data_IF_817976236449
#
_entry.id   IF_817976236449
#
_cell.length_a   1.000
_cell.length_b   1.000
_cell.length_c   1.000
_cell.angle_alpha   90.00
_cell.angle_beta   90.00
_cell.angle_gamma   90.00
#
_symmetry.space_group_name_H-M   'P 1'
#
loop_
_entity.id
_entity.type
_entity.pdbx_description
1 polymer ?
#
# COMPACT_ATOMS: atom_id res chain seq x y z
N UNK A 1 31.06 13.98 28.71
CA UNK A 1 31.46 15.36 27.95
C UNK A 1 30.46 15.83 27.19
N UNK A 2 29.75 16.73 28.03
CA UNK A 2 28.71 17.76 27.20
C UNK A 2 29.09 17.91 25.66
N UNK A 3 28.93 17.24 24.68
CA UNK A 3 29.16 17.49 23.28
C UNK A 3 28.08 18.74 22.55
N UNK A 4 29.40 19.80 22.01
CA UNK A 4 28.37 21.11 20.93
C UNK A 4 27.61 19.65 19.82
N UNK A 5 26.98 20.73 19.69
CA UNK A 5 25.91 19.88 18.18
C UNK A 5 26.99 19.99 17.17
N UNK A 6 26.62 19.00 16.57
CA UNK A 6 27.89 19.10 15.27
C UNK A 6 27.35 19.36 14.23
N UNK A 7 26.38 19.94 14.10
CA UNK A 7 25.54 21.38 13.25
C UNK A 7 25.45 22.51 13.54
N UNK A 8 25.42 22.72 14.84
CA UNK A 8 25.21 23.95 15.27
C UNK A 8 26.51 24.17 16.58
N UNK A 9 28.16 24.37 16.62
CA UNK A 9 28.47 24.02 17.66
C UNK A 9 28.58 25.26 18.63
N UNK A 10 27.75 25.93 18.34
CA UNK A 10 27.54 27.08 19.32
C UNK A 10 26.13 26.55 20.14
N UNK A 11 25.34 25.52 20.42
CA UNK A 11 24.35 25.22 20.77
C UNK A 11 25.11 24.04 21.72
N UNK A 12 24.72 23.75 22.73
CA UNK A 12 25.04 22.18 23.66
C UNK A 12 23.78 20.97 23.39
N UNK A 13 24.52 19.95 23.13
CA UNK A 13 23.00 18.84 22.30
C UNK A 13 21.78 18.64 23.75
N UNK A 14 22.28 19.31 24.74
CA UNK A 14 21.56 19.22 26.18
C UNK A 14 20.19 20.42 25.81
N UNK A 15 21.08 21.53 25.27
CA UNK A 15 20.23 22.59 25.34
C UNK A 15 19.15 22.87 24.10
N UNK A 16 18.97 21.87 23.31
CA UNK A 16 18.13 21.41 22.01
C UNK A 16 17.20 21.34 22.51
N UNK A 17 15.91 22.35 22.03
CA UNK A 17 14.50 22.18 22.24
C UNK A 17 14.04 21.04 21.80
N UNK A 18 13.14 20.44 21.61
CA UNK A 18 12.36 18.78 21.44
C UNK A 18 11.93 19.09 20.07
N UNK A 19 11.25 20.32 19.37
CA UNK A 19 11.28 20.87 17.62
C UNK A 19 12.86 20.87 16.84
N UNK A 20 13.62 21.17 17.81
CA UNK A 20 15.38 21.78 17.58
C UNK A 20 15.91 20.12 16.98
N UNK A 21 15.57 19.32 18.15
CA UNK A 21 16.00 17.73 18.05
C UNK A 21 15.07 17.12 16.50
N UNK A 22 14.27 17.39 16.80
CA UNK A 22 13.67 16.53 15.43
C UNK A 22 13.97 17.42 14.27
N UNK A 23 13.79 18.77 14.20
CA UNK A 23 14.31 19.15 12.49
C UNK A 23 16.08 18.56 12.37
N UNK A 24 16.73 17.54 13.31
CA UNK A 24 17.94 17.09 13.26
C UNK A 24 18.05 15.60 12.63
N UNK A 25 16.43 14.87 13.06
CA UNK A 25 16.85 13.33 13.16
C UNK A 25 15.15 12.87 12.61
N UNK A 26 14.28 13.82 12.52
CA UNK A 26 13.38 13.62 11.68
C UNK A 26 12.95 13.86 10.23
N UNK A 27 12.77 12.50 9.03
CA UNK A 27 12.46 12.46 8.23
C UNK A 27 11.48 11.63 7.56
N UNK A 28 10.50 12.21 7.06
CA UNK A 28 9.10 11.93 6.94
C UNK A 28 9.46 10.74 5.62
N UNK A 29 8.99 9.83 5.37
CA UNK A 29 8.87 8.92 4.29
C UNK A 29 8.55 9.26 2.73
N UNK A 30 8.40 9.45 2.16
CA UNK A 30 7.59 9.75 0.57
C UNK A 30 6.67 9.44 0.28
N UNK A 31 6.60 8.04 0.94
CA UNK A 31 5.22 7.58 0.41
C UNK A 31 3.93 8.28 1.86
N UNK A 32 4.53 8.05 2.97
CA UNK A 32 3.46 8.52 3.89
C UNK A 32 3.37 10.04 3.70
N UNK A 33 3.89 10.70 3.16
CA UNK A 33 3.91 12.08 2.57
C UNK A 33 2.71 11.83 1.42
N UNK A 34 3.38 11.57 0.22
CA UNK A 34 2.45 11.58 -1.10
C UNK A 34 0.90 10.92 -1.53
N UNK A 35 0.50 9.73 -0.03
CA UNK A 35 -0.54 9.25 0.35
C UNK A 35 -1.35 10.42 0.72
N UNK A 36 -0.74 11.64 1.87
CA UNK A 36 -1.36 12.25 2.60
C UNK A 36 -2.23 13.32 1.20
N UNK A 37 -1.16 13.77 0.96
CA UNK A 37 -1.08 14.97 -0.70
C UNK A 37 -2.17 14.56 -1.57
N UNK A 38 -1.84 13.39 -2.05
CA UNK A 38 -3.29 12.07 -2.84
C UNK A 38 -4.17 12.41 -2.17
N UNK A 39 -4.89 12.26 -0.93
CA UNK A 39 -6.19 12.68 -0.27
C UNK A 39 -6.29 14.21 -0.88
N UNK A 40 -5.96 14.97 -0.89
CA UNK A 40 -6.11 16.31 -1.31
C UNK A 40 -6.43 16.85 -2.75
N UNK A 41 -5.81 15.95 -3.57
CA UNK A 41 -5.96 16.17 -5.16
C UNK A 41 -7.26 16.66 -5.31
N UNK A 42 -8.40 15.67 -5.09
CA UNK A 42 -9.98 16.27 -5.21
C UNK A 42 -10.16 17.96 -5.45
N UNK A 43 -9.82 18.01 -4.33
CA UNK A 43 -10.02 19.94 -3.50
C UNK A 43 -8.47 21.36 -3.96
N UNK A 44 -8.09 20.72 -4.33
CA UNK A 44 -7.10 21.58 -4.96
C UNK A 44 -6.95 21.75 -6.40
N UNK A 45 -6.37 22.71 -7.19
CA UNK A 45 -5.91 22.91 -8.85
C UNK A 45 -4.94 22.06 -8.72
N UNK A 46 -4.21 21.73 -9.88
CA UNK A 46 -3.32 20.69 -10.35
C UNK A 46 -2.30 21.88 -10.20
N UNK A 47 -2.33 22.42 -10.20
CA UNK A 47 -0.66 23.81 -9.74
C UNK A 47 -0.15 23.43 -8.58
N UNK A 48 -1.46 23.23 -7.63
CA UNK A 48 -1.26 23.49 -6.28
C UNK A 48 -1.12 21.86 -6.14
N UNK A 49 -1.42 21.30 -6.27
CA UNK A 49 -0.68 19.78 -6.09
C UNK A 49 0.43 19.58 -6.17
N UNK A 50 0.08 19.76 -7.40
CA UNK A 50 1.94 19.68 -8.17
C UNK A 50 2.97 20.89 -6.98
N UNK A 51 3.10 21.81 -6.91
CA UNK A 51 3.24 22.73 -5.64
C UNK A 51 3.67 21.90 -4.09
N UNK A 52 2.42 21.61 -4.23
CA UNK A 52 2.35 20.55 -2.29
C UNK A 52 3.67 19.16 -2.81
N UNK A 53 3.25 18.75 -3.94
CA UNK A 53 4.19 17.50 -4.08
C UNK A 53 5.48 17.92 -4.49
N UNK A 54 6.27 18.85 -4.51
CA UNK A 54 7.60 19.42 -4.98
C UNK A 54 7.99 19.90 -3.90
N UNK A 55 7.55 20.18 -2.54
CA UNK A 55 7.85 20.50 -1.01
C UNK A 55 8.40 19.38 -0.40
N UNK A 56 8.47 17.64 -0.67
CA UNK A 56 8.55 16.75 -0.42
C UNK A 56 10.15 17.09 -1.54
N UNK A 57 11.21 17.33 -1.03
CA UNK A 57 12.64 17.56 -1.75
C UNK A 57 14.12 17.66 -0.85
N UNK A 58 15.05 17.02 -0.87
CA UNK A 58 16.02 17.15 -0.94
C UNK A 58 16.81 17.94 -0.97
N UNK A 59 16.90 18.50 -2.31
CA UNK A 59 17.61 19.52 -2.94
C UNK A 59 16.64 21.21 -2.83
N UNK A 60 17.37 22.06 -3.07
CA UNK A 60 16.27 23.81 -2.60
C UNK A 60 15.98 23.56 -3.55
N UNK A 61 14.61 24.38 -3.73
CA UNK A 61 13.45 24.58 -4.43
C UNK A 61 13.64 26.10 -5.22
N UNK A 62 13.97 26.06 -6.89
CA UNK A 62 14.37 27.17 -7.23
C UNK A 62 13.65 28.53 -7.00
N UNK A 63 11.87 28.44 -6.73
CA UNK A 63 11.41 29.73 -6.36
C UNK A 63 10.49 28.77 -4.85
N UNK A 64 11.16 28.56 -3.49
CA UNK A 64 10.40 28.26 -2.89
C UNK A 64 9.49 29.32 -2.20
N UNK A 65 9.38 30.54 -2.06
CA UNK A 65 8.44 31.57 -1.72
C UNK A 65 7.43 31.87 -2.50
N UNK A 66 7.48 31.38 -4.21
CA UNK A 66 5.86 31.34 -5.06
C UNK A 66 5.38 30.10 -4.53
N UNK A 67 6.33 29.12 -4.28
CA UNK A 67 5.97 27.37 -3.67
C UNK A 67 4.81 27.91 -2.62
N UNK A 68 4.82 28.46 -1.55
CA UNK A 68 4.66 28.34 -0.19
C UNK A 68 3.48 29.22 -0.96
N UNK A 69 3.41 30.70 -1.53
CA UNK A 69 2.80 31.47 -1.36
C UNK A 69 1.06 30.63 -2.46
N UNK A 70 1.71 29.79 -3.78
CA UNK A 70 1.26 29.48 -4.74
C UNK A 70 0.03 28.29 -3.84
N UNK A 71 0.88 27.57 -2.72
CA UNK A 71 -0.23 26.94 -2.09
C UNK A 71 -0.84 27.44 -0.67
N UNK A 72 -0.40 28.74 -0.37
CA UNK A 72 -1.52 28.99 0.35
C UNK A 72 -2.24 30.47 0.00
N UNK A 73 -2.52 30.27 -1.17
CA UNK A 73 -3.62 30.91 -1.97
C UNK A 73 -4.53 29.61 -2.87
N UNK A 74 -3.90 28.12 -2.31
CA UNK A 74 -4.41 27.24 -3.45
C UNK A 74 -6.09 27.00 -2.59
N UNK A 75 -6.61 27.80 -1.86
CA UNK A 75 -8.32 27.28 -1.55
C UNK A 75 -7.88 26.44 -0.47
N UNK A 76 -9.00 26.54 0.97
CA UNK A 76 -8.75 26.42 2.45
C UNK A 76 -8.41 24.98 2.69
N UNK A 77 -8.33 23.87 2.05
CA UNK A 77 -7.98 22.78 1.93
C UNK A 77 -6.23 22.73 2.09
N UNK A 78 -5.89 23.35 0.62
CA UNK A 78 -4.19 23.82 0.55
C UNK A 78 -3.51 24.79 1.98
N UNK A 79 -4.57 25.79 2.49
CA UNK A 79 -3.79 26.53 3.65
C UNK A 79 -3.91 25.48 4.57
N UNK A 80 -4.87 25.29 5.40
CA UNK A 80 -5.07 24.83 6.38
C UNK A 80 -3.75 23.39 6.31
N UNK A 81 -3.85 22.53 5.17
CA UNK A 81 -2.55 21.46 5.55
C UNK A 81 -1.51 21.83 5.59
N UNK A 82 -1.00 23.00 4.67
CA UNK A 82 -0.21 23.80 4.70
C UNK A 82 0.50 24.76 6.52
N UNK A 83 -0.42 24.83 6.71
CA UNK A 83 -0.43 25.91 8.30
C UNK A 83 -0.18 24.53 9.23
N UNK A 84 -0.61 23.51 8.76
CA UNK A 84 -0.35 22.19 9.61
C UNK A 84 1.35 21.54 9.56
N UNK A 85 2.00 21.75 8.30
CA UNK A 85 3.13 21.63 7.99
C UNK A 85 4.18 22.63 8.62
N UNK A 86 3.66 23.72 8.76
CA UNK A 86 3.87 25.38 9.36
C UNK A 86 4.13 25.17 10.74
N UNK A 87 2.83 24.24 11.16
CA UNK A 87 3.49 24.48 12.77
C UNK A 87 4.25 23.65 13.76
N UNK A 88 4.55 23.50 15.32
CA UNK A 88 5.53 22.63 15.41
C UNK A 88 6.34 23.38 15.38
N UNK A 89 6.81 24.64 15.08
CA UNK A 89 8.51 25.41 14.79
C UNK A 89 8.83 24.65 13.63
N UNK A 90 7.88 24.53 12.75
CA UNK A 90 8.21 24.39 11.10
C UNK A 90 9.05 22.60 11.31
N UNK A 91 9.15 21.74 12.24
CA UNK A 91 9.60 20.82 12.38
C UNK A 91 9.05 19.53 11.37
N UNK A 92 7.80 19.61 11.08
CA UNK A 92 7.14 18.68 9.83
C UNK A 92 7.44 19.26 8.64
N UNK A 93 7.59 20.58 8.97
CA UNK A 93 8.14 21.01 7.53
C UNK A 93 9.69 20.66 6.59
N UNK A 94 10.45 21.05 8.13
CA UNK A 94 12.13 20.44 7.71
C UNK A 94 11.95 18.72 7.95
N UNK A 95 11.08 17.96 8.53
CA UNK A 95 10.95 16.68 8.38
C UNK A 95 10.46 16.29 6.37
N UNK A 96 9.72 16.79 5.65
CA UNK A 96 9.45 16.95 4.17
C UNK A 96 10.56 17.36 3.64
N UNK A 97 11.05 18.34 3.71
CA UNK A 97 11.99 19.20 2.72
C UNK A 97 13.37 19.94 3.54
N UNK A 98 14.64 18.60 2.94
CA UNK A 98 16.01 19.14 3.58
C UNK A 98 16.55 20.29 4.02
N UNK A 99 16.52 21.39 3.06
CA UNK A 99 16.98 23.04 3.14
C UNK A 99 16.64 23.37 4.50
N UNK A 100 15.31 23.13 4.72
CA UNK A 100 14.98 23.45 6.34
C UNK A 100 15.13 22.02 7.69
N UNK A 101 15.52 21.08 7.34
CA UNK A 101 16.39 20.33 7.85
C UNK A 101 17.74 20.73 8.43
N UNK A 102 17.86 20.00 9.22
CA UNK A 102 19.51 20.15 9.64
C UNK A 102 20.44 18.63 9.48
N UNK A 103 19.51 17.89 8.72
CA UNK A 103 20.52 16.95 8.47
C UNK A 103 21.30 16.90 7.02
N UNK A 104 22.48 16.11 7.23
CA UNK A 104 23.29 16.25 6.33
C UNK A 104 22.79 15.29 5.00
N UNK A 105 23.22 15.65 3.82
CA UNK A 105 22.18 15.66 2.77
C UNK A 105 22.45 14.00 2.11
N UNK A 106 23.72 13.26 2.42
CA UNK A 106 23.81 11.92 2.39
C UNK A 106 22.69 11.29 3.17
N UNK A 107 22.79 11.56 4.56
CA UNK A 107 22.13 11.19 5.34
C UNK A 107 20.63 11.17 5.31
N UNK A 108 20.00 12.12 4.85
CA UNK A 108 18.47 12.40 4.21
C UNK A 108 18.68 11.41 2.78
N UNK A 109 19.43 11.21 1.80
CA UNK A 109 18.85 10.67 0.71
C UNK A 109 19.51 8.85 0.85
N UNK A 110 20.25 8.75 2.11
CA UNK A 110 20.72 7.50 2.31
C UNK A 110 19.32 6.99 2.77
N UNK A 111 18.01 7.60 2.81
CA UNK A 111 17.00 6.42 3.58
C UNK A 111 15.91 6.44 1.80
N UNK A 112 15.72 5.04 2.04
CA UNK A 112 14.94 5.02 0.02
C UNK A 112 13.66 5.61 0.10
N UNK A 113 13.30 6.50 -0.82
CA UNK A 113 11.76 7.13 -0.66
C UNK A 113 11.29 6.18 -1.11
N UNK A 114 11.16 4.90 -1.27
CA UNK A 114 9.92 3.93 -1.88
C UNK A 114 9.88 2.62 -1.96
N UNK A 115 10.62 2.07 -0.79
CA UNK A 115 10.66 0.92 -0.47
C UNK A 115 9.84 0.49 0.55
N UNK A 116 8.76 -0.38 0.11
CA UNK A 116 7.74 -1.67 1.05
C UNK A 116 8.75 -2.19 2.25
N UNK A 117 10.11 -1.92 2.32
CA UNK A 117 11.11 -2.26 3.35
C UNK A 117 10.91 -1.51 4.10
N UNK A 118 11.07 -0.06 3.56
CA UNK A 118 10.46 1.42 4.78
C UNK A 118 9.62 0.95 5.63
N UNK A 119 8.54 1.38 5.18
CA UNK A 119 6.95 0.89 4.88
C UNK A 119 7.16 -0.19 6.33
N UNK A 120 7.89 -1.54 5.96
CA UNK A 120 7.80 -2.42 6.69
C UNK A 120 8.33 -2.67 8.00
N UNK A 121 9.19 -1.69 7.85
CA UNK A 121 10.03 -0.85 9.72
C UNK A 121 9.63 -0.19 9.87
N UNK A 122 8.74 0.51 9.18
CA UNK A 122 7.76 1.36 9.75
C UNK A 122 6.65 0.68 10.45
N UNK A 123 5.90 -0.32 9.91
CA UNK A 123 4.80 -1.20 10.68
C UNK A 123 5.38 -2.31 12.22
N UNK A 124 6.61 -2.21 12.40
CA UNK A 124 7.31 -2.67 13.39
C UNK A 124 7.00 -1.76 14.42
N UNK A 125 7.33 -0.39 14.19
CA UNK A 125 7.63 0.76 14.63
C UNK A 125 6.23 1.26 15.24
N UNK A 126 5.50 1.27 14.49
CA UNK A 126 4.19 1.60 14.54
C UNK A 126 3.33 0.93 15.64
N UNK A 127 3.53 -0.36 15.85
CA UNK A 127 3.10 -1.47 16.52
C UNK A 127 3.24 -1.14 18.00
N UNK A 128 4.70 -0.62 17.98
CA UNK A 128 5.46 -0.29 19.18
C UNK A 128 4.83 1.39 19.56
N UNK A 129 4.35 1.52 18.39
CA UNK A 129 4.54 3.21 18.96
C UNK A 129 3.21 4.09 19.04
N UNK A 130 2.42 3.17 18.43
CA UNK A 130 0.52 4.28 18.33
C UNK A 130 0.43 4.67 19.57
N UNK A 131 -0.07 6.18 19.64
CA UNK A 131 -0.09 6.78 20.82
C UNK A 131 1.01 7.42 21.57
N UNK A 132 2.48 7.18 20.67
CA UNK A 132 3.65 7.25 21.62
C UNK A 132 3.60 9.16 21.06
N UNK A 133 4.26 10.15 21.85
CA UNK A 133 5.06 11.49 21.89
C UNK A 133 6.05 11.18 20.82
N UNK A 134 6.12 12.20 20.33
CA UNK A 134 7.49 12.38 19.13
C UNK A 134 8.67 12.07 19.57
N UNK A 135 9.17 12.39 21.00
CA UNK A 135 10.18 12.02 21.44
C UNK A 135 11.19 10.53 21.55
N UNK A 136 9.87 9.91 22.65
CA UNK A 136 10.02 8.59 23.24
C UNK A 136 9.55 7.70 21.35
N UNK A 137 8.74 8.17 20.37
CA UNK A 137 8.80 7.50 19.38
C UNK A 137 9.82 7.44 18.24
N UNK A 138 11.04 8.44 18.55
CA UNK A 138 12.47 8.56 17.92
C UNK A 138 13.17 7.81 18.88
N UNK A 139 13.64 7.82 20.10
CA UNK A 139 14.16 6.71 21.15
C UNK A 139 13.71 5.15 20.35
N UNK A 140 12.92 4.65 20.47
CA UNK A 140 11.90 3.75 20.33
C UNK A 140 12.93 2.92 18.61
N UNK A 141 12.37 4.06 17.91
CA UNK A 141 13.09 4.03 16.06
C UNK A 141 14.37 3.86 16.26
N UNK A 142 15.51 4.45 17.31
CA UNK A 142 16.83 4.41 17.53
C UNK A 142 16.99 2.77 17.67
N UNK A 143 16.39 2.36 18.68
CA UNK A 143 16.53 1.38 19.17
C UNK A 143 16.27 -0.03 18.71
N UNK A 144 15.35 0.10 17.18
CA UNK A 144 14.95 -0.90 16.61
C UNK A 144 16.06 -1.14 15.47
N UNK A 145 16.49 0.47 15.14
CA UNK A 145 17.55 0.10 13.93
C UNK A 145 18.94 -0.12 14.68
N UNK A 146 19.48 -0.08 15.88
CA UNK A 146 20.08 -0.57 16.87
C UNK A 146 20.28 -2.49 16.95
N UNK A 147 19.26 -2.79 17.13
CA UNK A 147 18.59 -4.37 17.12
C UNK A 147 19.08 -4.74 15.81
N UNK A 148 18.14 -3.69 14.72
CA UNK A 148 18.63 -4.12 13.22
C UNK A 148 20.14 -4.76 12.77
N UNK A 149 20.98 -3.30 13.17
CA UNK A 149 22.44 -3.60 12.72
C UNK A 149 23.13 -4.71 13.41
N UNK A 150 22.56 -5.20 15.34
CA UNK A 150 23.42 -6.15 15.48
C UNK A 150 22.96 -7.54 14.90
N UNK A 151 21.47 -7.29 14.53
CA UNK A 151 21.36 -8.56 14.06
C UNK A 151 21.39 -8.63 12.27
N UNK A 152 22.47 -7.87 11.50
CA UNK A 152 22.59 -8.30 10.11
C UNK A 152 24.35 -8.53 10.45
N UNK A 153 25.12 -7.78 11.67
CA UNK A 153 26.31 -8.39 11.99
C UNK A 153 26.52 -10.10 12.37
N UNK A 154 25.25 -10.20 13.16
CA UNK A 154 25.34 -11.54 13.78
C UNK A 154 24.88 -12.74 11.96
N UNK A 155 24.24 -12.16 11.68
CA UNK A 155 24.19 -12.66 10.17
C UNK A 155 25.04 -12.75 9.51
N UNK A 156 26.27 -11.74 9.19
CA UNK A 156 27.17 -11.99 8.61
C UNK A 156 28.32 -12.50 9.37
N UNK A 157 28.62 -12.68 10.37
CA UNK A 157 29.26 -13.34 11.24
C UNK A 157 29.28 -14.99 11.42
N UNK A 158 27.88 -15.62 11.43
CA UNK A 158 27.55 -16.09 12.08
C UNK A 158 26.38 -17.24 11.44
N UNK A 159 26.16 -16.53 10.01
CA UNK A 159 24.75 -16.49 9.78
C UNK A 159 23.67 -17.23 10.41
N UNK A 160 23.69 -16.37 11.09
CA UNK A 160 21.78 -16.65 12.43
C UNK A 160 21.35 -15.61 11.63
N UNK A 161 20.22 -16.33 11.07
CA UNK A 161 19.35 -15.26 10.68
C UNK A 161 18.31 -14.79 11.76
N UNK A 162 17.64 -13.63 11.64
CA UNK A 162 16.90 -12.99 12.59
C UNK A 162 15.61 -13.73 12.90
N UNK A 163 15.18 -14.73 11.61
CA UNK A 163 13.86 -15.64 11.31
C UNK A 163 13.94 -17.16 11.29
N UNK A 164 13.43 -17.44 11.60
CA UNK A 164 13.57 -18.90 11.65
C UNK A 164 13.40 -19.51 10.11
N UNK A 165 13.20 -19.08 9.60
CA UNK A 165 13.02 -18.97 7.91
C UNK A 165 13.99 -18.01 7.19
N UNK A 166 14.89 -18.97 6.08
CA UNK A 166 15.75 -18.46 5.43
C UNK A 166 15.31 -17.11 4.28
N UNK A 167 15.36 -16.57 4.00
CA UNK A 167 14.69 -15.39 2.92
C UNK A 167 15.14 -16.18 1.66
N UNK A 168 14.85 -16.66 0.98
CA UNK A 168 15.78 -18.03 0.05
C UNK A 168 14.79 -17.29 -1.11
N UNK A 169 15.68 -17.22 -2.73
CA UNK A 169 14.74 -17.10 -3.47
C UNK A 169 13.57 -17.94 -3.77
N UNK A 170 13.16 -19.13 -3.97
CA UNK A 170 12.68 -19.82 -4.02
C UNK A 170 11.16 -19.60 -2.88
N UNK A 171 10.94 -19.53 -1.37
CA UNK A 171 10.02 -18.91 -1.16
C UNK A 171 9.39 -17.74 -1.33
N UNK A 172 10.90 -16.95 -1.64
CA UNK A 172 9.73 -15.66 -2.12
C UNK A 172 9.14 -15.94 -3.47
N UNK A 173 9.67 -16.64 -4.88
CA UNK A 173 9.44 -16.99 -5.75
C UNK A 173 7.61 -17.58 -5.45
N UNK A 174 7.68 -18.47 -4.77
CA UNK A 174 6.78 -19.36 -4.36
C UNK A 174 5.41 -18.73 -3.83
N UNK A 175 5.09 -17.58 -2.81
CA UNK A 175 5.08 -16.89 -2.19
C UNK A 175 4.16 -15.70 -3.02
N UNK A 176 5.05 -15.29 -4.19
CA UNK A 176 4.61 -14.42 -5.60
C UNK A 176 3.20 -15.20 -6.32
N UNK A 177 3.59 -16.30 -6.30
CA UNK A 177 2.94 -17.59 -7.24
C UNK A 177 1.66 -17.30 -6.46
N UNK A 178 1.90 -17.65 -5.04
CA UNK A 178 0.33 -17.62 -4.42
C UNK A 178 -0.46 -16.44 -3.83
N UNK A 179 0.45 -15.55 -4.37
CA UNK A 179 -0.27 -14.29 -4.05
C UNK A 179 -0.95 -13.77 -5.29
N UNK A 180 -0.35 -14.16 -6.66
CA UNK A 180 -1.02 -13.85 -8.13
C UNK A 180 -2.11 -14.85 -8.36
N UNK A 181 -2.27 -16.40 -7.78
CA UNK A 181 -2.95 -17.48 -7.70
C UNK A 181 -4.46 -16.66 -6.80
N UNK A 182 -4.30 -16.38 -5.77
CA UNK A 182 -5.41 -15.85 -4.91
C UNK A 182 -5.53 -14.05 -5.39
N UNK A 183 -5.08 -13.54 -6.12
CA UNK A 183 -5.58 -12.37 -6.73
C UNK A 183 -6.25 -12.50 -8.10
N UNK A 184 -5.66 -13.30 -8.82
CA UNK A 184 -7.23 -14.41 -10.22
C UNK A 184 -8.28 -15.07 -9.63
N UNK A 185 -8.15 -15.79 -8.69
CA UNK A 185 -9.02 -16.22 -7.62
C UNK A 185 -10.31 -15.35 -7.53
N UNK A 186 -9.65 -14.21 -6.87
CA UNK A 186 -10.79 -13.41 -6.97
C UNK A 186 -11.31 -12.37 -7.74
N UNK A 187 -10.64 -11.87 -8.48
CA UNK A 187 -10.63 -11.56 -9.98
C UNK A 187 -11.98 -12.41 -10.40
N UNK A 188 -11.78 -13.24 -10.68
CA UNK A 188 -12.56 -14.43 -11.37
C UNK A 188 -14.32 -14.93 -10.66
N UNK A 189 -14.04 -14.41 -9.59
CA UNK A 189 -14.87 -14.91 -8.49
C UNK A 189 -15.35 -13.55 -8.37
N UNK A 190 -15.15 -12.04 -8.52
CA UNK A 190 -16.02 -10.89 -8.67
C UNK A 190 -16.41 -10.81 -10.15
N UNK A 191 -15.54 -11.69 -11.45
CA UNK A 191 -16.75 -11.56 -12.57
C UNK A 191 -17.68 -12.63 -12.54
N UNK A 192 -17.32 -13.82 -11.97
CA UNK A 192 -18.37 -15.24 -11.93
C UNK A 192 -20.19 -14.34 -10.91
N UNK A 193 -19.51 -13.36 -9.73
CA UNK A 193 -20.63 -12.77 -9.10
C UNK A 193 -21.31 -11.33 -10.21
N UNK A 194 -21.09 -10.81 -10.99
CA UNK A 194 -21.34 -9.94 -11.80
C UNK A 194 -22.09 -10.46 -13.22
N UNK A 195 -21.27 -11.52 -13.86
CA UNK A 195 -22.28 -12.89 -14.40
C UNK A 195 -23.54 -13.16 -14.01
N UNK A 196 -23.75 -13.53 -12.70
CA UNK A 196 -24.82 -14.16 -12.50
C UNK A 196 -25.74 -13.23 -12.03
N UNK A 197 -25.55 -11.45 -11.83
CA UNK A 197 -26.30 -10.24 -11.70
C UNK A 197 -26.79 -10.32 -12.92
N UNK A 198 -26.21 -9.68 -13.72
CA UNK A 198 -26.28 -9.90 -15.51
C UNK A 198 -27.36 -10.71 -16.07
N UNK A 199 -26.86 -12.41 -15.31
CA UNK A 199 -27.83 -13.13 -15.73
C UNK A 199 -29.32 -12.82 -15.28
N UNK A 200 -29.84 -12.83 -13.79
CA UNK A 200 -30.70 -12.53 -13.12
C UNK A 200 -31.92 -11.07 -13.80
N UNK A 201 -30.86 -10.38 -14.43
CA UNK A 201 -31.07 -9.12 -14.41
C UNK A 201 -31.48 -9.11 -16.18
N UNK A 202 -31.22 -10.07 -16.48
CA UNK A 202 -31.67 -10.48 -18.22
C UNK A 202 -32.69 -11.00 -18.35
N UNK A 203 -33.14 -12.22 -17.22
CA UNK A 203 -34.52 -12.88 -17.07
C UNK A 203 -35.29 -12.26 -16.80
N UNK A 204 -35.08 -11.54 -15.93
CA UNK A 204 -36.02 -10.72 -15.60
C UNK A 204 -36.61 -9.17 -16.23
N UNK A 205 -35.72 -9.30 -17.49
CA UNK A 205 -36.12 -7.98 -18.63
C UNK A 205 -36.90 -8.78 -19.43
N UNK A 206 -36.13 -10.10 -19.60
CA UNK A 206 -37.02 -11.16 -21.05
C UNK A 206 -38.32 -11.53 -20.23
N UNK A 207 -38.79 -11.96 -19.26
CA UNK A 207 -39.70 -11.45 -18.94
C UNK A 207 -40.77 -10.83 -18.77
N UNK A 208 -40.24 -9.62 -18.47
CA UNK A 208 -40.83 -8.25 -18.93
C UNK A 208 -41.19 -7.89 -20.25
N UNK A 209 -40.57 -8.11 -21.32
CA UNK A 209 -40.77 -8.50 -22.65
C UNK A 209 -42.17 -9.46 -22.99
N UNK A 210 -41.97 -11.01 -22.77
CA UNK A 210 -43.12 -11.54 -22.28
C UNK A 210 -44.53 -10.84 -21.97
N UNK A 211 -44.40 -10.47 -20.77
CA UNK A 211 -45.56 -9.77 -20.82
C UNK A 211 -46.01 -8.37 -21.33
N UNK A 212 -45.38 -8.00 -21.58
CA UNK A 212 -45.30 -6.72 -22.52
C UNK A 212 -45.66 -7.01 -23.80
N UNK A 213 -45.68 -7.66 -24.33
CA UNK A 213 -45.69 -8.64 -25.68
C UNK A 213 -47.03 -8.99 -25.94
N UNK A 214 -47.60 -10.00 -24.65
CA UNK A 214 -48.62 -10.61 -24.29
C UNK A 214 -49.55 -9.45 -24.06
N UNK A 215 -49.34 -8.40 -23.36
CA UNK A 215 -50.29 -7.35 -23.43
C UNK A 215 -50.41 -6.69 -24.71
N UNK A 216 -49.73 -5.98 -25.45
CA UNK A 216 -49.42 -5.40 -26.79
C UNK A 216 -50.02 -6.25 -27.58
N UNK A 217 -50.58 -7.63 -27.72
CA UNK A 217 -51.36 -8.66 -28.39
C UNK A 217 -52.68 -8.23 -28.53
N UNK A 218 -53.17 -8.48 -26.52
CA UNK A 218 -54.55 -8.35 -26.15
C UNK A 218 -54.90 -6.67 -26.59
N UNK A 219 -54.07 -5.80 -26.73
CA UNK A 219 -54.78 -4.69 -27.13
C UNK A 219 -54.68 -4.45 -29.00
N UNK A 220 -54.14 -4.88 -29.26
CA UNK A 220 -54.10 -5.08 -30.79
C UNK A 220 -55.54 -6.32 -31.08
N UNK A 221 -55.81 -7.25 -30.25
CA UNK A 221 -57.65 -8.02 -31.04
C UNK A 221 -58.17 -6.99 -30.23
N UNK A 222 -58.01 -6.11 -29.35
CA UNK A 222 -59.33 -4.94 -28.88
C UNK A 222 -59.35 -4.35 -29.74
N UNK A 223 -58.90 -3.86 -30.69
CA UNK A 223 -58.41 -2.77 -31.33
C UNK A 223 -58.15 -1.01 -30.73
N UNK A 224 -57.43 -1.37 -29.39
CA UNK A 224 -56.53 -0.56 -28.97
C UNK A 224 -55.64 0.41 -29.61
N UNK A 225 -55.70 1.49 -29.40
CA UNK A 225 -54.27 2.41 -29.71
C UNK A 225 -52.82 1.59 -29.04
N UNK A 226 -52.44 1.07 -29.47
CA UNK A 226 -50.63 0.36 -29.40
C UNK A 226 -49.63 0.71 -29.35
N UNK A 227 -49.73 2.48 -30.05
CA UNK A 227 -48.54 2.47 -30.56
C UNK A 227 -47.30 2.87 -29.34
N UNK A 228 -47.88 3.27 -27.90
CA UNK A 228 -47.34 3.39 -27.02
C UNK A 228 -46.64 2.27 -26.01
N UNK A 229 -47.32 0.70 -26.80
CA UNK A 229 -47.11 -0.40 -25.75
C UNK A 229 -46.09 -0.94 -26.80
N UNK A 230 -45.74 -0.67 -27.82
CA UNK A 230 -45.12 -1.10 -29.25
C UNK A 230 -43.57 -0.52 -28.94
N UNK A 231 -43.74 0.60 -28.39
CA UNK A 231 -42.58 1.72 -27.65
C UNK A 231 -41.45 1.14 -26.75
N UNK A 232 -42.49 0.72 -25.30
CA UNK A 232 -42.26 0.12 -24.46
C UNK A 232 -41.31 -1.21 -24.62
N UNK A 233 -41.72 -2.08 -25.68
CA UNK A 233 -41.69 -3.55 -25.96
C UNK A 233 -40.12 -3.33 -26.48
N UNK A 234 -40.16 -2.37 -27.26
CA UNK A 234 -38.61 -2.51 -27.88
C UNK A 234 -37.82 -1.75 -27.33
N UNK A 235 -37.82 -0.34 -26.15
CA UNK A 235 -37.25 -0.22 -25.39
C UNK A 235 -36.59 -0.96 -24.34
N UNK A 236 -37.67 -1.90 -23.90
CA UNK A 236 -37.02 -3.07 -22.90
C UNK A 236 -36.11 -4.35 -23.72
N UNK A 237 -36.17 -4.20 -24.81
CA UNK A 237 -36.05 -5.22 -26.12
C UNK A 237 -34.16 -4.50 -26.21
N UNK A 238 -34.28 -3.25 -26.72
CA UNK A 238 -32.74 -2.59 -26.74
C UNK A 238 -32.17 -2.36 -25.14
N UNK A 239 -32.68 -2.77 -24.08
CA UNK A 239 -31.96 -2.90 -22.67
C UNK A 239 -31.20 -4.32 -22.57
N UNK A 240 -32.31 -5.54 -23.15
CA UNK A 240 -31.79 -6.67 -22.84
C UNK A 240 -30.84 -6.69 -23.98
N UNK A 241 -30.91 -6.66 -25.05
CA UNK A 241 -29.77 -6.53 -26.43
C UNK A 241 -28.13 -5.52 -25.64
N UNK A 242 -28.29 -4.36 -24.88
CA UNK A 242 -27.17 -4.08 -24.48
C UNK A 242 -26.59 -4.79 -23.39
N UNK A 243 -27.48 -5.56 -22.28
CA UNK A 243 -27.12 -6.62 -21.40
C UNK A 243 -26.24 -7.95 -22.33
N UNK A 244 -27.03 -7.96 -23.40
CA UNK A 244 -26.05 -9.51 -24.47
C UNK A 244 -24.68 -8.97 -24.86
N UNK A 245 -25.03 -7.73 -24.89
CA UNK A 245 -23.08 -7.32 -25.46
C UNK A 245 -21.93 -7.40 -24.04
N UNK A 246 -22.71 -7.14 -23.13
CA UNK A 246 -21.76 -6.74 -21.99
C UNK A 246 -21.91 -8.67 -20.91
N UNK A 247 -22.61 -9.49 -21.38
CA UNK A 247 -22.57 -10.74 -21.02
C UNK A 247 -21.14 -11.60 -21.45
N UNK A 248 -20.64 -11.20 -23.08
CA UNK A 248 -19.77 -12.05 -23.66
C UNK A 248 -18.25 -11.96 -22.89
N UNK A 249 -18.27 -10.65 -23.35
CA UNK A 249 -16.85 -10.40 -22.19
C UNK A 249 -16.97 -10.54 -20.54
N UNK A 250 -17.64 -11.08 -19.81
CA UNK A 250 -17.84 -11.40 -18.52
C UNK A 250 -17.61 -13.07 -18.43
N UNK A 251 -18.07 -13.64 -19.99
CA UNK A 251 -18.17 -15.39 -20.06
C UNK A 251 -17.11 -15.39 -20.15
N UNK A 252 -15.77 -14.63 -20.72
CA UNK A 252 -14.86 -14.66 -21.10
C UNK A 252 -13.48 -14.48 -20.08
N UNK A 253 -13.86 -14.04 -18.96
CA UNK A 253 -13.56 -13.73 -17.96
C UNK A 253 -13.72 -13.95 -16.69
N UNK A 254 -14.87 -15.52 -16.69
CA UNK A 254 -15.80 -16.14 -15.66
C UNK A 254 -15.09 -17.10 -15.62
N UNK A 255 -15.24 -17.96 -14.61
CA UNK A 255 -14.95 -19.30 -14.28
C UNK A 255 -15.41 -20.75 -15.01
N UNK A 256 -16.60 -20.15 -16.04
CA UNK A 256 -17.01 -20.91 -16.25
C UNK A 256 -18.20 -21.74 -15.96
N UNK A 257 -18.20 -21.70 -14.26
CA UNK A 257 -19.01 -22.36 -13.68
C UNK A 257 -20.79 -21.77 -13.19
N UNK A 258 -20.61 -20.30 -13.60
CA UNK A 258 -21.57 -20.00 -13.18
C UNK A 258 -23.05 -20.31 -14.63
N UNK A 259 -24.36 -20.84 -14.01
CA UNK A 259 -24.97 -21.90 -14.48
C UNK A 259 -25.52 -20.71 -15.95
N UNK A 260 -25.87 -20.60 -16.90
CA UNK A 260 -26.26 -19.58 -18.06
C UNK A 260 -27.77 -20.55 -17.89
N UNK A 261 -28.94 -19.13 -17.71
CA UNK A 261 -29.79 -19.32 -17.94
C UNK A 261 -30.41 -20.51 -18.88
N UNK A 262 -31.30 -21.16 -18.83
CA UNK A 262 -31.88 -21.69 -20.33
C UNK A 262 -32.49 -20.98 -21.68
N UNK A 263 -33.07 -20.06 -20.85
CA UNK A 263 -33.43 -18.74 -22.19
C UNK A 263 -32.57 -18.34 -22.67
N UNK A 264 -31.84 -18.31 -22.85
CA UNK A 264 -30.03 -17.65 -23.29
C UNK A 264 -29.69 -19.08 -24.34
N UNK A 265 -29.84 -19.79 -23.91
CA UNK A 265 -29.79 -21.74 -24.60
C UNK A 265 -30.45 -21.76 -25.77
N UNK A 266 -31.82 -21.25 -25.24
CA UNK A 266 -32.89 -21.65 -26.47
C UNK A 266 -33.25 -21.06 -27.36
N UNK A 267 -31.86 -20.61 -28.28
CA UNK A 267 -32.06 -19.80 -29.08
C UNK A 267 -31.03 -19.96 -30.42
N UNK A 268 -30.80 -21.68 -30.38
CA UNK A 268 -30.31 -22.66 -31.46
C UNK A 268 -31.38 -22.64 -32.14
N UNK A 269 -31.74 -22.20 -33.76
CA UNK A 269 -32.43 -22.03 -34.89
C UNK A 269 -33.08 -23.61 -35.14
N UNK A 270 -33.93 -24.45 -33.98
CA UNK A 270 -34.42 -25.44 -34.57
C UNK A 270 -35.88 -24.52 -35.41
N UNK A 271 -35.24 -25.14 -36.80
CA UNK A 271 -36.07 -25.29 -37.48
C UNK A 271 -37.46 -24.98 -37.80
N UNK A 272 -38.31 -23.56 -37.44
CA UNK A 272 -39.38 -23.48 -37.61
C UNK A 272 -39.64 -23.75 -39.04
N UNK A 273 -39.92 -24.95 -39.16
CA UNK A 273 -40.82 -25.30 -40.60
C UNK A 273 -42.01 -24.26 -40.79
N UNK A 274 -42.03 -23.00 -42.13
CA UNK A 274 -43.27 -22.59 -42.30
C UNK A 274 -44.14 -23.40 -42.65
N UNK A 275 -45.33 -23.68 -41.93
CA UNK A 275 -46.34 -23.99 -42.33
C UNK A 275 -47.17 -23.50 -43.53
N UNK A 276 -47.34 -23.32 -44.69
CA UNK A 276 -47.74 -22.84 -46.04
C UNK A 276 -48.86 -22.96 -45.30
N UNK A 277 -49.24 -21.44 -45.25
CA UNK A 277 -50.64 -21.07 -45.81
C UNK A 277 -50.89 -20.55 -47.32
N UNK A 278 -51.80 -20.09 -47.65
CA UNK A 278 -51.88 -20.25 -49.12
C UNK A 278 -50.99 -19.02 -49.94
N UNK A 279 -50.19 -18.96 -50.46
CA UNK A 279 -49.28 -17.83 -51.06
C UNK A 279 -50.20 -17.07 -52.61
N UNK A 280 -50.76 -15.88 -52.63
CA UNK A 280 -51.30 -14.91 -53.39
C UNK A 280 -50.35 -15.09 -54.87
N UNK A 281 -50.20 -15.61 -56.29
CA UNK A 281 -49.30 -14.54 -56.97
C UNK A 281 -49.29 -13.61 -57.27
N UNK A 282 -48.05 -12.79 -56.99
CA UNK A 282 -47.43 -11.44 -57.91
C UNK A 282 -46.46 -11.60 -58.51
N UNK A 283 -46.52 -11.05 -59.83
CA UNK A 283 -45.39 -11.57 -60.75
C UNK A 283 -44.37 -10.66 -60.41
N UNK A 284 -42.99 -10.95 -61.44
CA UNK A 284 -41.96 -10.12 -62.44
C UNK A 284 -41.23 -9.00 -61.28
N UNK A 285 -39.93 -9.13 -61.54
CA UNK A 285 -39.08 -8.51 -61.92
C UNK A 285 -37.56 -8.95 -61.75
N UNK A 286 -37.06 -9.15 -62.66
CA UNK A 286 -35.35 -9.20 -62.81
C UNK A 286 -34.70 -8.51 -62.56
N UNK A 287 -33.14 -9.48 -61.86
CA UNK A 287 -32.00 -8.73 -62.18
C UNK A 287 -31.23 -7.49 -60.91
N UNK A 288 -29.90 -8.03 -60.11
CA UNK A 288 -29.01 -7.65 -60.65
C UNK A 288 -28.41 -8.13 -59.30
N UNK A 289 -27.10 -9.28 -59.41
CA UNK A 289 -25.87 -9.64 -59.00
C UNK A 289 -25.00 -8.20 -58.83
N UNK A 290 -24.33 -7.94 -57.49
CA UNK A 290 -23.21 -7.73 -57.27
C UNK A 290 -22.61 -7.98 -56.20
N UNK A 291 -21.30 -8.97 -56.25
CA UNK A 291 -20.78 -9.08 -54.61
C UNK A 291 -20.05 -8.43 -54.03
N UNK A 292 -20.15 -8.38 -52.71
CA UNK A 292 -18.79 -7.47 -51.78
C UNK A 292 -18.90 -8.43 -50.44
N UNK A 293 -17.96 -9.63 -50.79
CA UNK A 293 -17.44 -10.12 -49.40
C UNK A 293 -16.47 -9.13 -48.59
N UNK A 294 -16.86 -8.70 -47.27
CA UNK A 294 -15.86 -8.10 -46.73
C UNK A 294 -15.26 -9.37 -45.77
N UNK A 295 -14.25 -9.27 -45.64
CA UNK A 295 -13.58 -10.10 -44.49
C UNK A 295 -13.97 -10.12 -42.98
N UNK A 296 -14.47 -10.56 -41.99
CA UNK A 296 -14.66 -10.17 -40.87
C UNK A 296 -12.92 -10.78 -40.45
N UNK A 297 -12.28 -9.94 -39.80
CA UNK A 297 -10.92 -9.49 -39.16
C UNK A 297 -11.44 -10.31 -37.68
N UNK A 298 -11.09 -11.56 -37.35
CA UNK A 298 -10.74 -11.99 -36.12
C UNK A 298 -9.73 -11.96 -35.52
N UNK A 299 -10.52 -10.74 -34.57
CA UNK A 299 -8.81 -10.65 -33.30
C UNK A 299 -8.81 -11.23 -32.62
N UNK A 300 -8.00 -12.27 -32.75
CA UNK A 300 -6.93 -13.21 -31.82
C UNK A 300 -6.59 -12.25 -30.48
N UNK A 301 -7.09 -11.92 -29.57
CA UNK A 301 -6.72 -11.39 -28.09
C UNK A 301 -6.19 -12.15 -27.54
N UNK A 302 -4.82 -12.73 -27.90
CA UNK A 302 -3.94 -13.71 -27.02
C UNK A 302 -3.51 -12.81 -25.72
N UNK A 303 -4.81 -13.65 -24.75
CA UNK A 303 -4.30 -13.31 -23.67
C UNK A 303 -3.28 -14.10 -23.30
N UNK A 304 -2.04 -13.22 -22.51
CA UNK A 304 -0.53 -14.02 -22.52
C UNK A 304 -1.01 -14.83 -21.23
N UNK A 305 -1.32 -16.21 -21.88
CA UNK A 305 -0.72 -16.89 -20.24
C UNK A 305 0.45 -16.62 -20.12
N UNK A 306 1.07 -16.63 -19.12
CA UNK A 306 2.20 -16.43 -18.60
C UNK A 306 2.61 -17.97 -18.20
N UNK A 307 3.13 -18.85 -19.55
CA UNK A 307 4.03 -20.26 -19.30
C UNK A 307 5.19 -19.85 -18.79
N UNK A 308 5.01 -19.79 -17.19
CA UNK A 308 6.54 -19.62 -16.79
C UNK A 308 6.91 -21.33 -16.65
N UNK A 309 7.62 -21.73 -17.84
CA UNK A 309 9.07 -22.62 -17.78
C UNK A 309 9.63 -22.63 -17.23
N UNK A 310 9.21 -23.34 -15.90
CA UNK A 310 10.41 -23.89 -15.10
C UNK A 310 11.17 -25.34 -15.74
N UNK A 311 12.28 -24.44 -16.98
CA UNK A 311 13.25 -25.12 -16.97
C UNK A 311 14.35 -25.51 -15.69
N UNK A 312 13.62 -26.65 -14.86
CA UNK A 312 14.62 -27.27 -14.28
C UNK A 312 16.08 -27.46 -14.62
N UNK A 313 17.67 -27.13 -15.31
CA UNK A 313 18.55 -27.78 -15.55
C UNK A 313 18.35 -28.86 -15.18
N UNK A 314 18.88 -30.22 -16.11
CA UNK A 314 18.95 -31.24 -15.61
C UNK A 314 20.73 -31.55 -15.45
N UNK A 315 20.99 -32.18 -14.61
CA UNK A 315 22.50 -32.24 -14.25
C UNK A 315 23.15 -33.28 -15.08
N UNK A 316 24.20 -32.12 -15.92
CA UNK A 316 25.24 -33.07 -16.69
C UNK A 316 26.58 -33.26 -15.87
N UNK A 317 27.41 -34.50 -16.36
CA UNK A 317 28.40 -35.12 -14.93
C UNK A 317 29.81 -34.04 -15.20
N UNK A 318 29.77 -34.01 -14.36
CA UNK A 318 30.82 -33.26 -13.21
C UNK A 318 32.29 -33.37 -14.25
N UNK A 319 32.71 -32.77 -15.22
CA UNK A 319 34.22 -32.15 -15.54
C UNK A 319 34.48 -31.20 -14.37
N UNK A 320 35.91 -31.69 -13.63
CA UNK A 320 36.08 -30.71 -12.49
C UNK A 320 37.06 -30.16 -13.37
N UNK A 321 36.76 -29.05 -13.50
CA UNK A 321 37.57 -27.50 -13.60
C UNK A 321 37.54 -26.67 -12.37
N UNK A 322 38.76 -26.47 -11.47
CA UNK A 322 39.04 -25.79 -10.76
C UNK A 322 38.86 -24.04 -11.07
N UNK A 323 37.76 -23.53 -10.64
CA UNK A 323 37.79 -22.29 -10.88
C UNK A 323 38.44 -21.29 -10.63
N UNK A 324 39.71 -20.39 -11.30
CA UNK A 324 40.10 -19.30 -10.89
C UNK A 324 39.21 -17.97 -10.51
N UNK A 325 38.92 -17.92 -9.29
CA UNK A 325 38.14 -16.75 -8.72
C UNK A 325 38.70 -15.58 -8.91
N UNK A 326 37.72 -14.41 -9.65
CA UNK A 326 38.35 -13.18 -10.32
C UNK A 326 38.57 -12.38 -8.80
N UNK A 327 39.92 -11.40 -8.48
CA UNK A 327 39.85 -11.14 -7.73
C UNK A 327 38.84 -9.40 -7.87
N UNK A 328 37.73 -9.19 -6.83
CA UNK A 328 37.09 -8.70 -6.88
C UNK A 328 38.25 -7.47 -6.19
N UNK A 329 38.25 -6.11 -6.77
CA UNK A 329 39.05 -4.86 -6.02
C UNK A 329 38.79 -4.25 -4.91
N UNK A 330 38.87 -4.61 -3.54
CA UNK A 330 38.49 -4.14 -2.05
C UNK A 330 39.22 -2.87 -2.17
N UNK A 331 38.56 -1.63 -1.77
CA UNK A 331 38.85 -0.36 -1.23
C UNK A 331 40.16 -0.53 -0.20
N UNK A 332 41.20 -0.13 0.08
CA UNK A 332 41.98 -0.13 1.27
C UNK A 332 41.39 0.28 2.30
N UNK A 333 41.03 -0.15 3.33
CA UNK A 333 40.75 0.35 4.27
C UNK A 333 42.16 0.60 5.42
N UNK A 334 41.56 2.21 5.72
CA UNK A 334 43.26 2.70 5.80
C UNK A 334 43.10 2.11 7.97
N UNK A 335 44.50 1.81 8.28
CA UNK A 335 44.92 1.59 9.19
C UNK A 335 44.26 2.35 10.60
N UNK A 336 43.91 2.65 11.71
CA UNK A 336 44.31 3.65 13.03
C UNK A 336 43.44 2.81 14.07
N UNK A 337 44.57 2.16 14.61
CA UNK A 337 44.97 1.88 16.02
C UNK A 337 43.60 1.51 16.94
N UNK A 338 42.77 -0.01 17.04
CA UNK A 338 42.11 -0.17 17.89
C UNK A 338 42.69 -0.99 18.99
N UNK A 339 42.57 -0.33 20.05
CA UNK A 339 43.24 -0.66 21.06
C UNK A 339 42.09 -1.73 21.82
N UNK A 340 41.87 -2.94 21.61
CA UNK A 340 41.46 -3.86 22.65
C UNK A 340 42.08 -3.63 24.50
N UNK A 341 40.64 -3.48 25.18
CA UNK A 341 41.05 -3.57 26.71
C UNK A 341 39.87 -4.43 27.05
N UNK A 342 40.56 -5.71 27.93
CA UNK A 342 39.17 -6.53 28.17
C UNK A 342 39.32 -6.53 29.52
N UNK A 343 38.10 -6.17 29.99
CA UNK A 343 37.54 -5.92 31.64
C UNK A 343 37.46 -7.65 31.98
N UNK A 344 38.31 -8.21 32.86
CA UNK A 344 38.18 -9.31 33.69
C UNK A 344 36.85 -8.99 34.93
N UNK A 345 35.80 -9.05 35.28
CA UNK A 345 35.18 -8.35 36.46
C UNK A 345 35.09 -9.29 37.71
N UNK A 346 35.73 -9.39 38.74
CA UNK A 346 35.26 -10.43 39.99
C UNK A 346 33.99 -9.40 40.77
N UNK A 347 33.10 -10.57 41.22
CA UNK A 347 31.96 -10.11 41.76
C UNK A 347 32.33 -9.76 43.50
N UNK A 348 31.97 -9.11 44.15
CA UNK A 348 32.16 -8.93 45.12
C UNK A 348 30.59 -8.74 45.98
N UNK A 349 30.10 -9.19 46.94
CA UNK A 349 28.08 -8.77 47.81
C UNK A 349 28.36 -7.86 48.24
N UNK A 350 26.45 -7.33 48.29
CA UNK A 350 26.13 -5.76 48.64
C UNK A 350 25.27 -6.42 49.72
N UNK A 351 25.04 -5.43 51.13
CA UNK A 351 23.93 -5.26 51.94
C UNK A 351 22.82 -4.68 51.41
N UNK A 352 21.73 -4.90 52.02
CA UNK A 352 20.34 -4.39 51.77
C UNK A 352 19.87 -2.96 52.26
N UNK A 353 19.04 -1.86 51.69
CA UNK A 353 18.30 -1.42 52.13
C UNK A 353 17.93 -0.74 53.22
N UNK A 354 17.55 0.73 53.01
CA UNK A 354 16.37 1.10 53.82
C UNK A 354 15.70 2.71 52.83
N UNK A 355 14.46 2.37 52.13
CA UNK A 355 13.26 3.55 52.68
C UNK A 355 13.20 4.68 52.21
N UNK A 356 12.92 5.89 51.29
CA UNK A 356 12.46 6.79 51.57
C UNK A 356 11.33 7.18 50.07
N UNK A 357 10.01 7.00 50.16
CA UNK A 357 8.92 8.10 49.64
C UNK A 357 8.94 9.03 48.65
N UNK A 358 7.71 9.07 48.10
CA UNK A 358 7.30 9.62 46.83
C UNK A 358 6.57 10.78 47.39
N UNK A 359 6.26 12.01 46.59
CA UNK A 359 5.11 12.67 46.28
C UNK A 359 4.43 13.60 45.13
N UNK A 360 3.57 13.58 45.11
CA UNK A 360 1.93 13.27 43.55
C UNK A 360 2.42 14.34 42.66
N UNK A 361 1.94 14.38 41.23
CA UNK A 361 0.93 15.14 40.79
C UNK A 361 1.57 15.63 39.39
N UNK A 362 0.99 15.84 38.25
CA UNK A 362 0.58 16.73 37.54
C UNK A 362 -0.47 15.88 35.99
N UNK A 363 -1.51 16.52 35.82
CA UNK A 363 -2.68 16.29 34.92
C UNK A 363 -2.12 16.36 33.31
N UNK A 364 -2.20 15.69 32.56
CA UNK A 364 -2.10 16.16 30.95
C UNK A 364 -3.63 16.39 30.58
N UNK A 365 -3.38 17.68 29.26
CA UNK A 365 -4.45 17.36 28.92
C UNK A 365 -4.78 17.39 27.67
N UNK A 366 -4.81 16.22 26.91
CA UNK A 366 -4.99 16.06 25.44
C UNK A 366 -5.72 14.93 24.71
N UNK A 367 -6.61 15.65 25.06
CA UNK A 367 -7.59 14.62 24.40
C UNK A 367 -8.50 15.13 22.96
N UNK A 368 -8.48 14.81 22.12
CA UNK A 368 -8.41 14.97 20.44
C UNK A 368 -10.45 13.92 20.46
N UNK A 369 -11.56 14.75 19.77
CA UNK A 369 -12.69 14.76 19.82
C UNK A 369 -12.68 13.54 18.44
N UNK A 370 -13.24 12.30 18.45
CA UNK A 370 -14.24 11.82 17.63
C UNK A 370 -13.21 10.81 16.28
N UNK A 371 -13.29 9.95 16.59
CA UNK A 371 -13.31 8.55 15.89
C UNK A 371 -14.75 7.69 16.75
N UNK A 372 -15.63 6.96 16.10
CA UNK A 372 -16.58 6.39 16.76
C UNK A 372 -16.04 5.21 16.19
N UNK A 373 -15.40 4.12 17.08
CA UNK A 373 -15.15 2.66 16.53
C UNK A 373 -16.31 2.27 17.27
N UNK A 374 -16.95 0.88 16.73
CA UNK A 374 -17.64 0.29 17.11
C UNK A 374 -17.46 -0.39 18.53
N UNK A 375 -18.42 -0.73 19.56
CA UNK A 375 -17.83 -1.36 20.43
C UNK A 375 -18.11 -3.03 20.62
N UNK A 376 -17.04 -3.60 20.24
CA UNK A 376 -16.59 -5.12 20.55
C UNK A 376 -16.30 -5.34 22.11
N UNK A 377 -17.60 -5.58 22.89
CA UNK A 377 -17.21 -5.84 24.53
C UNK A 377 -17.00 -7.61 24.37
N UNK A 378 -15.90 -7.20 24.39
CA UNK A 378 -14.46 -8.79 24.74
C UNK A 378 -14.65 -8.96 26.04
N UNK A 379 -15.36 -9.83 26.92
CA UNK A 379 -14.77 -9.36 28.75
C UNK A 379 -13.21 -10.25 28.76
N UNK A 380 -12.38 -9.51 29.11
CA UNK A 380 -11.35 -9.78 29.35
C UNK A 380 -10.94 -10.40 31.25
N UNK A 381 -10.94 -11.05 31.71
CA UNK A 381 -10.42 -11.59 32.66
C UNK A 381 -8.84 -10.93 32.93
N UNK A 382 -9.13 -10.48 34.46
CA UNK A 382 -7.77 -9.89 34.73
C UNK A 382 -6.67 -10.99 34.97
N UNK A 383 -6.00 -11.27 34.81
CA UNK A 383 -5.09 -12.17 34.46
C UNK A 383 -3.82 -11.60 35.49
N UNK A 384 -3.76 -11.34 36.33
CA UNK A 384 -2.81 -11.08 37.80
C UNK A 384 -1.20 -11.39 37.42
N UNK A 385 -0.69 -10.46 36.62
CA UNK A 385 0.77 -10.80 36.05
C UNK A 385 1.96 -10.29 37.00
N UNK A 386 2.95 -10.91 37.31
CA UNK A 386 3.33 -10.31 38.54
C UNK A 386 4.69 -9.50 37.45
N UNK A 387 5.19 -8.21 37.87
CA UNK A 387 5.95 -7.36 36.80
C UNK A 387 7.08 -7.97 37.40
N UNK A 388 8.15 -8.21 36.50
CA UNK A 388 9.49 -8.74 36.21
C UNK A 388 9.73 -7.28 36.13
N UNK A 389 11.26 -7.16 37.19
CA UNK A 389 12.45 -5.57 36.98
C UNK A 389 12.99 -6.20 35.21
N UNK A 390 12.98 -5.08 34.65
CA UNK A 390 13.57 -4.94 33.37
C UNK A 390 15.30 -4.80 33.54
N UNK A 391 15.95 -6.29 33.21
CA UNK A 391 17.01 -6.64 33.01
C UNK A 391 18.07 -5.60 31.97
N UNK A 392 17.85 -4.36 31.61
CA UNK A 392 18.69 -3.42 30.86
C UNK A 392 19.08 -2.44 31.65
N UNK A 393 20.20 -2.47 31.94
CA UNK A 393 21.44 -1.26 32.99
C UNK A 393 21.97 -0.41 31.91
N UNK A 394 21.80 0.97 31.90
CA UNK A 394 22.40 1.72 30.88
C UNK A 394 23.69 1.79 31.16
N UNK A 395 24.79 1.61 29.87
CA UNK A 395 26.16 1.51 30.40
C UNK A 395 26.86 2.94 31.10
N UNK A 396 26.57 3.84 31.58
CA UNK A 396 26.89 4.71 32.33
C UNK A 396 26.94 5.05 33.50
N UNK A 397 28.48 4.75 33.90
CA UNK A 397 28.70 4.84 36.17
C UNK A 397 28.79 6.84 35.28
N UNK A 398 28.27 6.99 36.91
CA UNK A 398 28.22 8.19 36.90
C UNK A 398 29.86 9.09 37.06
N UNK A 399 29.89 9.93 36.98
CA UNK A 399 31.27 10.36 37.07
C UNK A 399 31.76 10.44 38.61
N UNK A 400 33.12 10.33 38.78
CA UNK A 400 33.68 10.18 39.97
C UNK A 400 33.65 11.69 40.32
N UNK A 401 33.23 12.29 41.64
CA UNK A 401 33.67 13.30 41.84
C UNK A 401 35.24 13.74 42.17
N UNK A 402 35.52 14.87 41.99
CA UNK A 402 37.15 15.69 42.12
C UNK A 402 37.87 15.55 43.16
N UNK A 403 39.10 14.66 43.34
CA UNK A 403 39.68 14.48 44.56
C UNK A 403 39.64 15.84 45.27
N UNK A 404 39.66 16.12 46.37
CA UNK A 404 40.04 16.99 47.34
C UNK A 404 41.80 17.43 47.18
N UNK A 405 42.11 18.94 47.26
CA UNK A 405 43.14 18.69 46.86
C UNK A 405 43.64 18.59 48.54
N UNK A 406 45.17 17.94 48.47
CA UNK A 406 46.22 17.41 48.89
C UNK A 406 46.14 18.77 49.90
N UNK A 407 45.94 18.47 51.25
CA UNK A 407 46.95 19.65 52.41
C UNK A 407 48.84 19.02 52.83
#
# INVERSE_FOLDING_TARGET
MAGYCSVDWTIALLELKPYDHTKRCLCICFQHYSTCVRGLKPHVSTAVYGAMMALYSADPIPNYDATISLIQHGGKKALDWLKDKLSAEKSILAAIYRPASKIPLEIWKASPNTTNGNEQSHRNIYRDGIKMSLVPGAMRSFQFDSRSMVTLELFQEHEIHPRDRLPTYYLRASRAVIRTTAVQERTVKANDNELEKTYTQMSKLQDKVIIQTNSLKRGYDSGKDTEAAVKRVRATEKQLQGLRASVSSLQDQSSGTVLIPEILTANKPGEFQPNSGPSIPSASSRNNAQASQVPMHMSSNMNQQYHIQTHLPQPSPLLVHEPQIPAYHMPQQNPYNQTRQYYTSQIAPVPSSTNSQAPNGMANPWVYPNQQSEVYRGQYRELNVPMYPYPYSYPYAPPNPPNPPYR
#
